data_IF_925941641587
#
_entry.id   IF_925941641587
#
_cell.length_a   1.000
_cell.length_b   1.000
_cell.length_c   1.000
_cell.angle_alpha   90.00
_cell.angle_beta   90.00
_cell.angle_gamma   90.00
#
_symmetry.space_group_name_H-M   'P 1'
#
loop_
_entity.id
_entity.type
_entity.pdbx_description
1 polymer ?
#
# COMPACT_ATOMS: atom_id res chain seq x y z
N UNK A 1 10.47 7.97 15.20
CA UNK A 1 12.15 7.64 15.14
C UNK A 1 11.66 6.57 13.53
N UNK A 2 12.43 5.61 13.37
CA UNK A 2 12.75 4.92 11.97
C UNK A 2 11.63 3.68 11.87
N UNK A 3 10.53 3.93 10.79
CA UNK A 3 9.59 2.80 10.67
C UNK A 3 10.40 2.34 9.45
N UNK A 4 9.99 0.91 9.30
CA UNK A 4 10.13 0.00 8.19
C UNK A 4 9.53 0.30 7.77
N UNK A 5 10.09 0.28 5.93
CA UNK A 5 9.44 0.21 4.61
C UNK A 5 10.26 -0.69 3.46
N UNK A 6 9.93 -1.54 2.96
CA UNK A 6 10.15 -2.74 2.45
C UNK A 6 9.40 -2.72 0.92
N UNK A 7 10.37 -2.21 0.05
CA UNK A 7 9.89 -2.17 -1.12
C UNK A 7 10.54 -3.84 -2.16
N UNK A 8 9.60 -4.50 -2.52
CA UNK A 8 9.99 -5.82 -2.86
C UNK A 8 10.25 -5.62 -4.81
N UNK A 9 11.56 -6.34 -5.51
CA UNK A 9 12.16 -6.66 -6.59
C UNK A 9 11.91 -5.05 -7.50
N UNK A 10 12.93 -4.37 -8.16
CA UNK A 10 13.21 -3.56 -9.01
C UNK A 10 14.07 -5.04 -10.24
N UNK A 11 13.46 -5.45 -11.01
CA UNK A 11 14.34 -5.78 -12.12
C UNK A 11 15.42 -5.07 -12.66
N UNK A 12 16.66 -6.29 -12.69
CA UNK A 12 17.71 -5.51 -13.27
C UNK A 12 18.04 -5.21 -14.86
N UNK A 13 17.14 -4.43 -14.96
CA UNK A 13 17.05 -4.22 -16.88
C UNK A 13 18.53 -3.84 -16.88
N UNK A 14 19.26 -4.54 -17.72
CA UNK A 14 20.57 -4.59 -18.41
C UNK A 14 20.28 -3.63 -19.88
N UNK A 15 20.66 -2.44 -19.70
CA UNK A 15 20.35 -2.11 -21.42
C UNK A 15 21.73 -1.78 -22.48
N UNK A 16 21.06 -2.44 -23.28
CA UNK A 16 22.26 -2.22 -24.32
C UNK A 16 21.14 -1.14 -25.21
N UNK A 17 21.61 -0.27 -25.32
CA UNK A 17 21.01 0.91 -26.66
C UNK A 17 21.34 0.26 -28.06
N UNK A 18 20.11 0.26 -29.12
CA UNK A 18 20.53 0.77 -29.95
C UNK A 18 19.73 2.43 -30.33
N UNK A 19 20.12 2.82 -31.54
CA UNK A 19 19.18 4.29 -31.45
C UNK A 19 18.28 3.89 -32.74
N UNK A 20 17.66 4.98 -32.08
CA UNK A 20 15.82 4.73 -33.20
C UNK A 20 16.05 5.46 -34.44
N UNK A 21 15.43 6.00 -35.27
CA UNK A 21 14.70 6.59 -36.58
C UNK A 21 13.37 6.63 -36.24
N UNK A 22 12.87 7.67 -36.77
CA UNK A 22 11.34 8.17 -36.18
C UNK A 22 10.51 7.75 -37.98
N UNK A 23 9.19 7.45 -37.25
CA UNK A 23 8.51 7.19 -38.51
C UNK A 23 6.57 7.33 -37.74
N UNK A 24 6.13 8.50 -38.26
CA UNK A 24 5.21 9.18 -37.37
C UNK A 24 4.17 8.16 -37.93
N UNK A 25 2.77 7.49 -37.66
CA UNK A 25 1.54 6.94 -37.26
C UNK A 25 0.99 6.63 -36.09
N UNK A 26 -0.34 7.05 -35.95
CA UNK A 26 -1.70 7.04 -35.64
C UNK A 26 -1.78 6.92 -33.77
N UNK A 27 -3.01 7.36 -33.49
CA UNK A 27 -3.29 7.31 -32.01
C UNK A 27 -3.68 6.30 -31.41
N UNK A 28 -2.85 5.49 -30.76
CA UNK A 28 -2.76 4.81 -29.84
C UNK A 28 -2.86 5.17 -28.21
N UNK A 29 -3.66 4.59 -27.36
CA UNK A 29 -3.90 4.42 -25.98
C UNK A 29 -2.77 5.37 -25.36
N UNK A 30 -2.81 6.73 -25.05
CA UNK A 30 -1.95 7.43 -24.00
C UNK A 30 -1.37 6.66 -23.08
N UNK A 31 -0.35 5.62 -22.84
CA UNK A 31 0.34 5.37 -22.04
C UNK A 31 1.19 6.57 -21.81
N UNK A 32 1.12 6.66 -20.43
CA UNK A 32 2.31 7.91 -20.23
C UNK A 32 3.36 7.16 -19.96
N UNK A 33 4.61 7.97 -20.54
CA UNK A 33 5.82 7.68 -20.69
C UNK A 33 6.62 7.19 -19.48
N UNK A 34 7.57 6.36 -19.45
CA UNK A 34 7.74 6.15 -18.10
C UNK A 34 8.73 6.90 -17.83
N UNK A 35 8.87 7.47 -17.25
CA UNK A 35 9.75 9.06 -16.68
C UNK A 35 11.03 8.40 -16.71
N UNK A 36 12.33 8.45 -17.79
CA UNK A 36 13.64 8.38 -18.01
C UNK A 36 13.59 7.17 -17.16
N UNK A 37 13.59 5.75 -17.96
CA UNK A 37 13.70 4.81 -18.21
C UNK A 37 13.56 4.00 -16.48
N UNK A 38 12.48 4.43 -15.48
CA UNK A 38 11.81 3.91 -14.18
C UNK A 38 10.72 3.27 -15.06
N UNK A 39 10.66 2.13 -14.79
CA UNK A 39 9.45 1.28 -14.95
C UNK A 39 8.77 1.67 -14.61
N UNK A 40 7.28 0.98 -14.58
CA UNK A 40 5.95 1.85 -14.26
C UNK A 40 5.20 0.30 -14.29
N UNK A 41 5.23 0.03 -12.70
CA UNK A 41 4.57 -1.76 -12.10
C UNK A 41 3.13 -1.67 -13.13
N UNK A 42 2.25 -2.67 -13.44
CA UNK A 42 0.98 -2.88 -13.83
C UNK A 42 0.50 -3.10 -12.52
N UNK A 43 0.79 -3.97 -11.40
CA UNK A 43 0.29 -3.87 -10.16
C UNK A 43 1.38 -3.29 -8.71
N UNK A 44 0.26 -2.45 -8.10
CA UNK A 44 1.30 -2.14 -6.84
C UNK A 44 0.75 -2.59 -5.56
N UNK A 45 1.07 -3.61 -4.87
CA UNK A 45 0.04 -3.81 -3.69
C UNK A 45 1.07 -3.41 -2.57
N UNK A 46 0.20 -2.22 -1.67
CA UNK A 46 1.10 -1.46 -0.29
C UNK A 46 0.45 -2.05 0.94
N UNK A 47 1.01 -3.05 1.31
CA UNK A 47 0.12 -3.01 2.99
C UNK A 47 0.95 -2.28 3.84
N UNK A 48 -0.13 -1.75 5.17
CA UNK A 48 0.61 -0.94 6.10
C UNK A 48 -0.03 -1.66 7.35
N UNK A 49 1.45 -1.84 8.30
CA UNK A 49 0.99 -3.02 9.12
C UNK A 49 0.92 -1.74 10.44
N UNK A 50 1.04 -1.89 11.64
CA UNK A 50 0.78 -0.96 12.54
C UNK A 50 2.06 -0.59 14.13
N UNK A 51 2.10 0.35 14.14
CA UNK A 51 3.15 0.50 16.00
C UNK A 51 4.11 -0.41 16.17
N UNK A 52 5.46 -0.22 15.03
CA UNK A 52 6.54 -1.69 15.46
C UNK A 52 7.40 -0.19 14.95
N UNK A 53 8.21 -0.45 15.79
CA UNK A 53 9.90 0.53 15.14
C UNK A 53 10.65 -0.48 14.26
N UNK A 54 11.40 -0.12 13.99
CA UNK A 54 12.36 -0.99 12.76
C UNK A 54 13.29 -2.40 13.88
N UNK A 55 13.64 -2.04 14.80
CA UNK A 55 14.37 -2.39 15.76
C UNK A 55 13.13 -3.79 16.48
N UNK A 56 12.46 -3.40 16.28
CA UNK A 56 11.13 -4.73 17.01
C UNK A 56 10.71 -5.45 15.44
N UNK A 57 10.58 -5.34 14.53
CA UNK A 57 10.70 -5.97 13.66
C UNK A 57 11.95 -6.65 12.77
N UNK A 58 13.07 -5.71 12.37
CA UNK A 58 14.07 -6.30 11.44
C UNK A 58 14.90 -6.83 12.47
N UNK A 59 15.22 -8.47 12.00
CA UNK A 59 16.09 -9.17 13.28
C UNK A 59 15.42 -9.93 14.19
N UNK A 60 14.13 -10.11 14.26
CA UNK A 60 13.00 -10.11 15.31
C UNK A 60 12.60 -12.03 15.14
N UNK A 61 12.77 -12.86 15.64
CA UNK A 61 12.62 -14.04 15.14
C UNK A 61 11.20 -14.15 15.49
N UNK A 62 10.45 -13.49 15.75
CA UNK A 62 8.93 -13.39 15.46
C UNK A 62 8.24 -12.51 14.15
N UNK A 63 8.76 -12.05 13.43
CA UNK A 63 8.70 -11.50 12.19
C UNK A 63 8.92 -12.20 11.43
N UNK A 64 9.68 -13.68 10.87
CA UNK A 64 10.37 -14.25 9.84
C UNK A 64 10.10 -14.40 8.48
N UNK A 65 8.63 -13.95 9.03
CA UNK A 65 8.09 -13.70 7.24
C UNK A 65 8.60 -12.65 6.51
N UNK A 66 8.35 -11.17 7.55
CA UNK A 66 8.75 -9.83 6.94
C UNK A 66 10.37 -10.14 6.87
N UNK A 67 10.72 -10.69 7.54
CA UNK A 67 12.93 -10.75 7.60
C UNK A 67 12.86 -11.70 6.20
N UNK A 68 12.58 -12.19 5.82
CA UNK A 68 12.61 -13.13 4.95
C UNK A 68 12.28 -12.17 3.52
N UNK A 69 11.42 -11.50 3.89
CA UNK A 69 11.15 -10.35 2.36
C UNK A 69 12.43 -9.22 2.54
N UNK A 70 12.86 -8.36 3.63
CA UNK A 70 13.33 -7.76 3.72
C UNK A 70 15.13 -8.12 3.08
N UNK A 71 15.30 -9.96 3.43
CA UNK A 71 16.53 -9.83 2.59
C UNK A 71 16.66 -10.03 1.34
N UNK A 72 15.40 -10.51 0.64
CA UNK A 72 15.35 -10.47 -0.84
C UNK A 72 15.10 -9.27 -1.38
N UNK A 73 14.31 -7.66 -1.28
CA UNK A 73 14.12 -6.68 -1.40
C UNK A 73 15.20 -5.45 -0.99
N UNK A 74 14.42 -4.25 -1.03
CA UNK A 74 14.93 -2.94 -1.11
C UNK A 74 14.49 -2.66 0.55
N UNK A 75 15.21 -3.00 1.54
CA UNK A 75 15.26 -2.29 2.60
C UNK A 75 15.60 -0.85 3.03
N UNK A 76 14.39 -0.08 2.98
CA UNK A 76 14.49 1.45 3.68
C UNK A 76 14.83 1.32 5.23
N UNK A 77 16.16 1.53 5.63
CA UNK A 77 16.59 1.66 6.89
C UNK A 77 16.03 3.14 7.84
N UNK A 78 16.18 4.42 6.83
CA UNK A 78 15.42 5.76 7.44
C UNK A 78 13.78 6.34 6.10
N UNK A 79 13.51 5.37 6.63
CA UNK A 79 12.05 6.16 6.58
C UNK A 79 11.19 6.26 8.00
N UNK A 80 10.49 7.32 8.15
CA UNK A 80 9.98 7.72 8.97
C UNK A 80 8.76 8.49 9.10
N UNK A 81 8.01 8.93 10.65
CA UNK A 81 7.01 8.95 11.20
C UNK A 81 6.43 10.56 10.31
N UNK A 82 5.60 10.80 9.67
CA UNK A 82 5.15 12.31 10.29
C UNK A 82 4.73 12.80 11.31
N UNK A 83 3.92 11.72 12.05
CA UNK A 83 3.21 12.61 13.55
C UNK A 83 2.75 10.98 13.94
N UNK A 84 2.49 11.31 15.28
CA UNK A 84 1.46 10.58 16.15
C UNK A 84 0.21 11.35 16.21
N UNK A 85 -1.20 10.33 16.10
CA UNK A 85 -1.23 9.38 15.90
C UNK A 85 -1.63 9.12 14.66
N UNK A 86 -1.84 7.66 14.58
CA UNK A 86 -1.98 6.60 13.08
C UNK A 86 -2.61 7.63 11.92
N UNK A 87 -3.48 8.10 11.88
CA UNK A 87 -4.62 8.55 10.87
C UNK A 87 -3.82 9.52 10.36
N UNK A 88 -3.06 10.42 10.88
CA UNK A 88 -3.04 11.71 10.33
C UNK A 88 -1.45 11.30 9.02
N UNK A 89 -0.79 9.90 9.65
CA UNK A 89 0.09 9.60 8.86
C UNK A 89 -0.52 8.78 7.22
N UNK A 90 -1.68 7.78 7.60
CA UNK A 90 -2.19 7.73 6.91
C UNK A 90 -2.87 8.67 5.50
N UNK A 91 -3.03 9.30 5.93
CA UNK A 91 -3.78 10.55 5.29
C UNK A 91 -2.04 10.98 4.59
N UNK A 92 -1.52 11.55 5.24
CA UNK A 92 0.34 11.74 4.29
C UNK A 92 0.26 10.79 3.54
N UNK A 93 0.69 9.77 4.05
CA UNK A 93 0.74 8.69 2.48
C UNK A 93 -0.25 8.50 1.20
N UNK A 94 -1.38 9.04 1.66
CA UNK A 94 -2.47 8.76 0.27
C UNK A 94 -2.48 10.31 -0.28
N UNK A 95 -2.27 11.11 0.28
CA UNK A 95 -2.56 12.60 -0.08
C UNK A 95 -1.70 13.28 -0.17
N UNK A 96 -0.26 13.25 0.62
CA UNK A 96 1.01 14.18 0.83
C UNK A 96 0.87 15.20 1.54
N UNK A 97 -0.17 14.81 2.60
CA UNK A 97 -0.52 16.06 3.39
C UNK A 97 -1.82 15.18 4.69
N UNK A 98 -1.57 15.38 6.25
CA UNK A 98 -2.65 14.98 7.34
C UNK A 98 -4.30 15.86 7.00
N UNK A 99 -4.16 17.06 5.87
CA UNK A 99 -5.25 17.87 5.55
C UNK A 99 -6.07 18.14 6.95
N UNK A 100 -5.24 18.77 7.89
CA UNK A 100 -5.39 19.29 9.23
C UNK A 100 -5.92 18.41 10.08
N UNK A 101 -5.78 17.12 9.82
CA UNK A 101 -6.56 15.79 10.94
C UNK A 101 -4.78 15.97 11.76
N UNK A 102 -5.43 15.77 12.99
CA UNK A 102 -4.50 15.57 14.02
C UNK A 102 -4.50 14.78 14.99
N UNK A 103 -5.72 14.02 15.10
CA UNK A 103 -6.36 12.66 16.19
C UNK A 103 -7.00 11.68 15.29
N UNK A 104 -7.21 10.68 15.90
CA UNK A 104 -7.90 9.60 15.49
C UNK A 104 -9.15 9.76 15.14
N UNK A 105 -9.72 10.90 15.33
CA UNK A 105 -11.43 11.15 14.82
C UNK A 105 -12.13 10.41 13.74
N UNK A 106 -13.28 9.83 13.63
CA UNK A 106 -14.30 9.70 12.42
C UNK A 106 -15.11 9.96 12.84
N UNK A 107 -16.29 10.38 11.52
CA UNK A 107 -15.63 10.46 10.55
C UNK A 107 -14.87 11.92 9.66
N UNK A 108 -14.21 11.66 8.51
CA UNK A 108 -13.90 12.94 7.84
C UNK A 108 -13.98 12.89 6.95
N UNK A 109 -14.06 14.45 6.16
CA UNK A 109 -14.73 14.05 4.85
C UNK A 109 -13.92 15.46 3.70
N UNK A 110 -13.38 14.83 3.12
CA UNK A 110 -11.67 15.28 2.52
C UNK A 110 -12.29 15.48 0.56
N UNK A 111 -11.82 16.50 -0.03
CA UNK A 111 -11.89 16.49 -0.87
C UNK A 111 -10.85 17.48 -2.37
N UNK A 112 -9.32 17.44 -1.20
CA UNK A 112 -8.60 17.48 -1.57
C UNK A 112 -7.63 16.56 -2.74
N UNK A 113 -6.75 16.88 -3.50
CA UNK A 113 -6.46 15.56 -4.11
C UNK A 113 -5.45 14.92 -3.33
N UNK A 114 -5.55 13.39 -4.03
CA UNK A 114 -5.17 12.41 -3.65
C UNK A 114 -4.47 10.89 -4.46
N UNK A 115 -3.85 10.31 -4.21
CA UNK A 115 -3.60 9.11 -4.93
C UNK A 115 -4.30 8.49 -5.70
N UNK A 116 -5.53 8.32 -5.20
CA UNK A 116 -6.91 7.38 -5.68
C UNK A 116 -7.02 8.28 -7.29
N UNK A 117 -7.69 9.42 -6.64
CA UNK A 117 -8.16 10.53 -7.48
C UNK A 117 -6.97 10.92 -9.17
N UNK A 118 -5.91 10.70 -8.61
CA UNK A 118 -4.74 11.31 -9.32
C UNK A 118 -4.32 9.98 -10.48
N UNK A 119 -4.70 8.74 -9.83
CA UNK A 119 -4.34 7.45 -10.62
C UNK A 119 -6.38 7.34 -11.96
N UNK A 120 -7.10 7.53 -11.28
CA UNK A 120 -8.36 7.62 -11.65
C UNK A 120 -8.13 8.43 -12.60
N UNK A 121 -8.03 9.74 -12.93
CA UNK A 121 -7.51 10.98 -13.63
C UNK A 121 -6.79 10.41 -14.61
N UNK A 122 -5.78 9.92 -14.40
CA UNK A 122 -5.02 9.09 -15.47
C UNK A 122 -5.31 7.94 -16.59
N UNK A 123 -6.66 7.28 -16.24
CA UNK A 123 -7.72 6.20 -16.83
C UNK A 123 -6.54 5.11 -16.08
N UNK A 124 -5.86 4.92 -14.48
CA UNK A 124 -5.08 4.07 -14.22
C UNK A 124 -6.58 3.55 -12.91
N UNK A 125 -5.91 2.33 -12.60
CA UNK A 125 -6.83 1.76 -11.60
C UNK A 125 -6.39 1.80 -9.78
N UNK A 126 -7.48 2.32 -9.08
CA UNK A 126 -7.37 2.15 -7.33
C UNK A 126 -8.29 1.02 -6.98
N UNK A 127 -7.96 0.42 -5.50
CA UNK A 127 -8.67 0.22 -5.18
C UNK A 127 -8.07 -0.65 -3.86
N UNK A 128 -8.80 -0.41 -2.29
CA UNK A 128 -8.47 -0.63 -1.21
C UNK A 128 -8.82 -1.58 -0.69
N UNK A 129 -8.71 -3.05 0.06
CA UNK A 129 -9.07 -3.59 0.38
C UNK A 129 -8.70 -4.36 1.86
N UNK A 130 -9.68 -4.09 3.13
CA UNK A 130 -9.86 -3.88 4.20
C UNK A 130 -10.52 -5.10 5.07
N UNK A 131 -9.42 -6.30 5.67
CA UNK A 131 -10.01 -7.18 6.52
C UNK A 131 -11.54 -6.23 7.62
N UNK A 132 -12.07 -6.99 7.97
CA UNK A 132 -13.35 -7.00 8.67
C UNK A 132 -14.58 -5.82 7.87
N UNK A 133 -13.60 -5.32 6.92
CA UNK A 133 -14.97 -4.03 5.86
C UNK A 133 -16.45 -4.66 6.06
N UNK A 134 -17.20 -4.33 6.27
CA UNK A 134 -18.63 -5.01 6.07
C UNK A 134 -19.51 -5.12 5.06
N UNK A 135 -18.79 -4.43 3.80
CA UNK A 135 -19.47 -4.70 2.53
C UNK A 135 -18.72 -3.14 1.73
N UNK A 136 -18.36 -3.72 0.32
CA UNK A 136 -18.29 -2.84 -0.82
C UNK A 136 -18.64 -1.37 -0.48
N UNK A 137 -17.84 0.03 -0.17
CA UNK A 137 -18.05 1.18 -0.14
C UNK A 137 -18.32 1.74 1.07
N UNK A 138 -18.65 0.45 2.26
CA UNK A 138 -18.88 1.24 3.37
C UNK A 138 -18.31 2.08 4.00
N UNK A 139 -18.47 3.42 4.14
CA UNK A 139 -18.30 4.04 5.22
C UNK A 139 -18.06 4.37 6.78
N UNK A 140 -18.57 3.06 7.30
CA UNK A 140 -18.47 2.77 9.00
C UNK A 140 -17.35 3.46 9.64
N UNK A 141 -17.39 3.92 11.19
CA UNK A 141 -16.00 3.72 11.54
C UNK A 141 -15.38 2.68 12.18
N UNK A 142 -16.26 1.69 12.33
CA UNK A 142 -15.18 0.88 12.77
C UNK A 142 -16.50 -0.80 12.18
N UNK A 143 -15.73 -1.83 12.20
CA UNK A 143 -16.51 -3.15 12.01
C UNK A 143 -15.77 -4.35 12.35
N UNK A 144 -16.01 -5.34 13.90
CA UNK A 144 -15.09 -6.13 14.37
C UNK A 144 -13.94 -5.37 14.69
N UNK A 145 -13.05 -5.87 13.93
CA UNK A 145 -11.57 -5.02 14.02
C UNK A 145 -10.92 -4.22 13.38
N UNK A 146 -12.05 -4.48 12.08
CA UNK A 146 -11.61 -2.86 10.93
C UNK A 146 -11.85 -1.40 11.85
N UNK A 147 -11.01 -0.63 11.39
CA UNK A 147 -11.26 0.19 11.69
C UNK A 147 -11.02 1.52 10.38
N UNK A 148 -11.90 2.64 10.17
CA UNK A 148 -11.72 3.21 9.37
C UNK A 148 -10.68 4.24 9.11
N UNK A 149 -9.58 5.22 10.44
CA UNK A 149 -8.65 5.41 10.61
C UNK A 149 -7.78 4.80 9.80
N UNK A 150 -7.06 3.60 9.32
CA UNK A 150 -6.37 2.92 8.36
C UNK A 150 -6.73 2.59 6.86
N UNK A 151 -7.78 3.32 6.23
CA UNK A 151 -8.25 3.22 5.53
C UNK A 151 -8.33 4.83 5.02
N UNK A 152 -7.17 5.36 4.43
CA UNK A 152 -7.44 6.85 4.57
C UNK A 152 -8.52 7.35 3.15
N UNK A 153 -8.67 6.82 2.04
CA UNK A 153 -9.35 6.84 0.72
C UNK A 153 -10.65 7.32 1.21
N UNK A 154 -11.21 6.13 2.46
CA UNK A 154 -12.98 6.10 3.11
C UNK A 154 -13.06 7.50 3.28
N UNK A 155 -11.44 8.66 3.62
CA UNK A 155 -11.99 10.05 4.22
C UNK A 155 -12.19 11.01 2.79
N UNK A 156 -11.97 10.54 1.67
CA UNK A 156 -12.18 11.43 0.50
C UNK A 156 -13.59 11.47 -0.54
N UNK A 157 -14.30 11.87 -0.50
CA UNK A 157 -15.42 12.44 -1.49
C UNK A 157 -15.42 12.27 -2.86
N UNK A 158 -14.28 12.67 -3.20
CA UNK A 158 -13.86 12.87 -4.84
C UNK A 158 -13.18 11.76 -5.41
N UNK A 159 -13.47 10.50 -4.15
CA UNK A 159 -13.23 9.51 -5.38
C UNK A 159 -14.38 8.50 -5.41
N UNK A 160 -14.74 7.33 -5.95
CA UNK A 160 -16.04 6.64 -6.07
C UNK A 160 -15.81 5.71 -4.52
N UNK A 161 -16.99 5.74 -3.91
CA UNK A 161 -17.13 4.69 -2.34
C UNK A 161 -16.67 3.19 -3.26
N UNK A 162 -17.37 3.03 -4.22
CA UNK A 162 -16.96 1.33 -4.90
C UNK A 162 -15.34 0.91 -4.89
N UNK A 163 -14.61 1.95 -4.41
CA UNK A 163 -13.04 1.57 -4.70
C UNK A 163 -12.78 1.07 -3.08
N UNK A 164 -13.76 1.31 -2.33
CA UNK A 164 -13.63 0.53 -0.59
C UNK A 164 -13.96 -0.96 -0.49
N UNK A 165 -13.11 -1.98 -0.39
CA UNK A 165 -13.27 -3.10 -0.91
C UNK A 165 -13.05 -3.92 0.59
N UNK A 166 -14.11 -5.12 0.78
CA UNK A 166 -13.62 -5.84 1.60
C UNK A 166 -12.60 -7.10 1.50
N UNK A 167 -11.31 -6.96 2.18
CA UNK A 167 -10.56 -7.95 1.49
C UNK A 167 -11.26 -9.69 1.39
N UNK A 168 -12.06 -9.69 1.38
CA UNK A 168 -12.99 -10.91 0.57
C UNK A 168 -12.69 -10.65 -1.18
N UNK A 169 -12.57 -9.54 -1.25
CA UNK A 169 -12.29 -9.23 -2.70
C UNK A 169 -11.24 -9.08 -3.38
N UNK A 170 -9.98 -9.30 -2.24
CA UNK A 170 -8.91 -9.39 -2.78
C UNK A 170 -8.51 -10.72 -4.07
N UNK A 171 -8.78 -10.70 -4.81
CA UNK A 171 -8.34 -11.76 -5.84
C UNK A 171 -7.55 -12.38 -6.00
N UNK A 172 -7.12 -13.80 -6.38
CA UNK A 172 -6.45 -15.05 -6.25
C UNK A 172 -5.82 -14.75 -8.07
N UNK A 173 -6.58 -14.19 -8.64
CA UNK A 173 -5.76 -13.80 -9.97
C UNK A 173 -5.36 -12.50 -10.14
N UNK A 174 -4.01 -12.16 -10.05
CA UNK A 174 -3.39 -10.74 -9.48
C UNK A 174 -3.50 -10.21 -10.93
N UNK A 175 -3.52 -10.61 -12.21
CA UNK A 175 -3.97 -9.94 -13.45
C UNK A 175 -4.89 -8.99 -13.59
N UNK A 176 -5.84 -9.84 -12.54
CA UNK A 176 -7.29 -8.54 -12.34
C UNK A 176 -6.92 -7.10 -11.16
N UNK A 177 -5.99 -7.18 -10.78
CA UNK A 177 -5.90 -6.65 -9.62
C UNK A 177 -5.94 -4.90 -9.81
N UNK A 178 -5.99 -3.65 -9.30
CA UNK A 178 -5.79 -2.67 -9.69
C UNK A 178 -4.28 -2.00 -9.93
N UNK A 179 -4.20 -0.88 -10.36
CA UNK A 179 -2.71 -0.25 -11.04
C UNK A 179 -1.96 -0.05 -9.56
N UNK A 180 -3.10 0.26 -8.42
CA UNK A 180 -2.74 0.45 -6.90
C UNK A 180 -3.59 -0.17 -6.58
N UNK A 181 -2.76 -1.10 -5.28
CA UNK A 181 -3.96 -1.90 -4.21
C UNK A 181 -3.76 -1.56 -2.93
N UNK A 182 -4.05 -0.70 -1.62
CA UNK A 182 -3.83 -0.59 -0.71
C UNK A 182 -4.68 -1.90 -0.12
N UNK A 183 -3.93 -2.91 0.58
CA UNK A 183 -4.29 -3.99 1.59
C UNK A 183 -3.91 -3.42 3.57
N UNK A 184 -5.20 -3.39 4.11
CA UNK A 184 -5.28 -2.96 5.49
C UNK A 184 -5.99 -4.17 6.39
N UNK A 185 -5.07 -4.62 7.22
CA UNK A 185 -5.07 -5.70 7.95
C UNK A 185 -6.44 -5.51 8.34
N UNK A 186 -6.80 -6.17 9.93
CA UNK A 186 -7.35 -5.19 10.98
C UNK A 186 -6.61 -5.21 11.94
N UNK A 187 -7.16 -4.51 12.83
CA UNK A 187 -6.23 -4.32 14.58
C UNK A 187 -5.67 -5.20 14.74
N UNK A 188 -6.13 -6.63 14.88
CA UNK A 188 -5.35 -8.13 15.29
C UNK A 188 -4.22 -8.30 14.48
N UNK A 189 -3.98 -8.33 13.16
CA UNK A 189 -3.13 -8.62 11.94
C UNK A 189 -2.67 -7.50 11.07
N UNK A 190 -2.66 -6.31 11.91
CA UNK A 190 -1.89 -5.30 11.69
C UNK A 190 -1.20 -5.20 12.33
N UNK A 191 -1.00 -5.84 13.64
CA UNK A 191 0.14 -5.81 14.81
C UNK A 191 -0.19 -4.70 16.00
N UNK A 192 -1.56 -3.43 15.37
CA UNK A 192 -1.43 -2.67 16.58
C UNK A 192 -1.93 -3.46 18.03
N UNK A 193 -2.66 -4.47 17.90
CA UNK A 193 -3.49 -5.30 19.03
C UNK A 193 -2.96 -6.56 19.34
N UNK A 194 -2.84 -7.06 18.27
CA UNK A 194 -1.83 -8.33 17.48
C UNK A 194 -0.69 -8.42 18.51
N UNK A 195 0.10 -9.77 18.10
CA UNK A 195 1.40 -9.85 18.23
C UNK A 195 2.32 -9.61 17.05
N UNK A 196 3.06 -9.35 16.95
CA UNK A 196 4.15 -9.47 15.57
C UNK A 196 4.18 -10.75 15.05
N UNK A 197 4.31 -11.58 15.95
CA UNK A 197 4.28 -13.03 15.15
C UNK A 197 2.75 -13.55 14.19
N UNK A 198 1.60 -13.03 15.08
CA UNK A 198 0.20 -12.87 14.39
C UNK A 198 0.11 -12.28 12.91
N UNK A 199 0.75 -10.85 13.17
CA UNK A 199 0.68 -10.21 11.60
C UNK A 199 1.35 -10.54 10.73
N UNK A 200 2.71 -10.84 10.97
CA UNK A 200 3.36 -12.12 10.22
C UNK A 200 2.96 -12.75 9.48
N UNK A 201 2.33 -14.05 10.30
CA UNK A 201 1.82 -15.05 9.82
C UNK A 201 0.70 -14.88 9.17
N UNK A 202 -0.11 -13.62 9.53
CA UNK A 202 -1.24 -13.42 8.63
C UNK A 202 -0.96 -13.01 6.95
N UNK A 203 0.10 -11.67 7.45
CA UNK A 203 1.16 -11.66 5.72
C UNK A 203 1.44 -13.24 5.01
N UNK A 204 2.03 -13.92 5.50
CA UNK A 204 2.67 -15.01 4.61
C UNK A 204 1.66 -15.46 4.01
N UNK A 205 0.66 -16.02 5.10
CA UNK A 205 -0.61 -16.44 4.57
C UNK A 205 -1.55 -15.99 3.61
N UNK A 206 -1.47 -14.35 3.44
CA UNK A 206 -2.74 -13.73 2.44
C UNK A 206 -2.25 -13.31 1.55
N UNK A 207 -0.62 -12.58 1.99
CA UNK A 207 0.01 -12.37 0.40
C UNK A 207 1.08 -12.57 0.22
N UNK A 208 1.74 -13.72 0.42
CA UNK A 208 2.75 -14.78 -0.37
C UNK A 208 2.29 -14.80 -1.55
N UNK A 209 1.57 -15.51 -2.04
CA UNK A 209 1.11 -15.57 -3.21
C UNK A 209 1.57 -14.33 -4.11
N UNK A 210 0.88 -13.27 -3.30
CA UNK A 210 1.31 -11.91 -4.64
C UNK A 210 2.83 -11.88 -4.99
N UNK A 211 3.13 -11.59 -3.76
CA UNK A 211 5.04 -11.47 -3.41
C UNK A 211 5.32 -12.22 -4.35
N UNK A 212 5.15 -13.97 -4.74
CA UNK A 212 6.11 -15.02 -5.36
C UNK A 212 5.24 -14.32 -6.98
N UNK A 213 4.46 -14.11 -7.05
CA UNK A 213 3.84 -13.78 -8.58
C UNK A 213 4.54 -12.23 -9.09
N UNK A 214 4.83 -11.36 -8.19
CA UNK A 214 5.13 -10.05 -8.28
C UNK A 214 6.96 -10.01 -8.97
N UNK A 215 7.32 -10.96 -8.36
CA UNK A 215 8.62 -11.36 -8.74
C UNK A 215 9.05 -11.85 -10.31
N UNK A 216 8.04 -12.47 -10.60
CA UNK A 216 8.20 -13.28 -12.23
C UNK A 216 7.18 -12.07 -12.93
N UNK A 217 6.47 -10.51 -12.99
CA UNK A 217 6.08 -9.94 -13.26
C UNK A 217 6.34 -8.41 -12.97
N UNK A 218 6.05 -7.70 -13.75
CA UNK A 218 6.39 -6.21 -13.75
C UNK A 218 5.55 -5.55 -12.84
N UNK A 219 5.67 -6.17 -11.58
CA UNK A 219 4.94 -5.79 -10.08
C UNK A 219 5.47 -5.37 -9.22
N UNK A 220 5.19 -4.84 -7.68
CA UNK A 220 5.81 -4.05 -7.08
C UNK A 220 4.73 -4.77 -5.52
N UNK A 221 5.75 -5.43 -4.81
CA UNK A 221 5.11 -5.38 -3.39
C UNK A 221 5.67 -4.40 -2.56
N UNK A 222 4.92 -3.47 -1.56
CA UNK A 222 5.27 -3.32 -0.69
C UNK A 222 4.94 -3.02 0.67
N UNK A 223 5.56 -3.33 1.73
CA UNK A 223 5.42 -3.44 2.94
C UNK A 223 5.35 -2.13 3.71
N UNK A 224 5.02 -1.05 4.47
CA UNK A 224 5.07 -0.35 5.37
C UNK A 224 4.63 -0.45 6.79
N UNK A 225 5.15 0.53 8.12
CA UNK A 225 4.06 0.82 9.16
C UNK A 225 3.73 2.00 9.08
N UNK A 226 2.62 2.18 9.83
CA UNK A 226 2.00 3.53 10.12
C UNK A 226 3.08 4.02 10.79
N UNK A 227 2.77 4.04 11.80
CA UNK A 227 3.89 4.36 13.02
C UNK A 227 5.01 3.60 14.10
N UNK A 228 5.65 3.87 14.50
CA UNK A 228 6.53 3.16 15.52
C UNK A 228 5.28 3.65 17.32
N UNK A 229 5.68 2.75 18.23
CA UNK A 229 5.26 2.65 19.40
C UNK A 229 6.15 3.34 20.15
N UNK A 230 6.87 4.52 19.28
CA UNK A 230 8.00 5.18 20.45
C UNK A 230 7.74 7.06 20.03
N UNK A 231 6.74 7.47 19.88
CA UNK A 231 6.47 8.94 19.68
C UNK A 231 6.74 9.20 17.90
#
# INVERSE_FOLDING_TARGET
>A
MSKLTLAGFVLPLLLLFPAFETRSGNPASYRAPAANGVPRPDHVVIVIEENHSYSEIIGSSAAPYINSLAAQGALFTQSYAITHPSQPNYLDLFSGYNQGVTDDSCPHYLTTDNLGLYLLNASLTFAGYSEDLPSVGSTVCTSGAYVRRHAPWVNFTNIPTTTNLPYSYFPTDYNTLPTVSFVIPNLNNDMHNGTIQQGDSWLQQHLDGYVQWAATHNSLFIISFDEDDGR
#
